data_IF_742074650407
#
_entry.id   IF_742074650407
#
_cell.length_a   1.000
_cell.length_b   1.000
_cell.length_c   1.000
_cell.angle_alpha   90.00
_cell.angle_beta   90.00
_cell.angle_gamma   90.00
#
_symmetry.space_group_name_H-M   'P 1'
#
loop_
_entity.id
_entity.type
_entity.pdbx_description
1 polymer ?
#
# COMPACT_ATOMS: atom_id res chain seq x y z
N UNK A 1 22.52 -13.27 -5.88
CA UNK A 1 22.72 -12.94 -4.88
C UNK A 1 22.44 -14.43 -3.85
N UNK A 2 23.65 -14.70 -3.39
CA UNK A 2 23.04 -15.92 -2.06
C UNK A 2 22.64 -15.76 -0.97
N UNK A 3 21.30 -16.14 -0.32
CA UNK A 3 21.08 -15.57 0.42
C UNK A 3 21.85 -16.75 1.52
N UNK A 4 22.69 -16.29 2.50
CA UNK A 4 22.75 -17.16 3.39
C UNK A 4 21.17 -17.88 4.35
N UNK A 5 20.93 -18.94 4.77
CA UNK A 5 19.74 -19.64 4.42
C UNK A 5 19.21 -19.24 5.99
N UNK A 6 19.89 -18.12 7.21
CA UNK A 6 19.52 -18.09 8.40
C UNK A 6 19.29 -16.48 8.80
N UNK A 7 19.51 -15.53 7.48
CA UNK A 7 19.74 -14.14 8.01
C UNK A 7 18.42 -13.55 8.49
N UNK A 8 18.45 -13.18 9.95
CA UNK A 8 16.53 -12.33 9.61
C UNK A 8 16.01 -11.82 9.07
N UNK A 9 14.84 -11.40 8.23
CA UNK A 9 14.56 -10.65 7.47
C UNK A 9 14.25 -9.23 7.94
N UNK A 10 14.10 -9.21 9.52
CA UNK A 10 14.47 -7.48 9.90
C UNK A 10 15.39 -7.82 11.10
N UNK A 11 16.16 -6.64 11.63
CA UNK A 11 17.04 -6.68 11.86
C UNK A 11 16.23 -5.24 13.20
N UNK A 12 16.36 -5.36 14.46
CA UNK A 12 16.10 -4.26 15.21
C UNK A 12 17.38 -3.20 16.01
N UNK A 13 17.46 -2.31 15.18
CA UNK A 13 18.37 -1.37 15.63
C UNK A 13 18.04 -0.65 16.86
N UNK A 14 19.35 0.22 17.42
CA UNK A 14 19.49 0.96 18.84
C UNK A 14 18.31 1.39 19.48
N UNK A 15 17.77 2.05 18.26
CA UNK A 15 17.08 2.92 18.26
C UNK A 15 15.03 2.54 17.92
N UNK A 16 15.21 1.02 17.80
CA UNK A 16 14.26 0.33 17.89
C UNK A 16 13.17 0.63 16.25
N UNK A 17 13.86 1.30 15.30
CA UNK A 17 13.80 1.39 13.91
C UNK A 17 13.93 -0.02 12.85
N UNK A 18 13.25 -1.26 12.37
CA UNK A 18 12.98 -1.87 11.46
C UNK A 18 14.17 -1.88 10.62
N UNK A 19 14.64 -2.64 9.90
CA UNK A 19 15.92 -2.45 9.24
C UNK A 19 15.86 -3.84 8.54
N UNK A 20 16.04 -3.48 7.00
CA UNK A 20 15.90 -5.31 6.20
C UNK A 20 17.62 -5.19 6.05
N UNK A 21 18.43 -6.16 6.44
CA UNK A 21 19.91 -6.59 6.30
C UNK A 21 19.94 -7.03 4.32
N UNK A 22 18.53 -6.91 3.63
CA UNK A 22 18.84 -7.76 2.49
C UNK A 22 18.82 -6.62 1.39
N UNK A 23 18.36 -4.94 2.21
CA UNK A 23 18.14 -4.16 0.96
C UNK A 23 19.06 -2.75 2.08
N UNK A 24 19.22 -3.46 2.93
CA UNK A 24 20.66 -2.31 3.61
C UNK A 24 19.75 -0.92 3.75
N UNK A 25 18.73 -0.83 4.21
CA UNK A 25 17.50 0.43 4.30
C UNK A 25 16.43 -0.40 5.42
N UNK A 26 15.52 0.90 5.80
CA UNK A 26 15.14 0.73 7.08
C UNK A 26 13.50 0.39 6.65
N UNK A 27 12.79 -0.35 6.92
CA UNK A 27 10.96 -1.10 6.73
C UNK A 27 10.39 0.81 6.80
N UNK A 28 10.93 1.27 8.14
CA UNK A 28 10.37 2.80 8.60
C UNK A 28 10.87 3.82 9.25
N UNK A 29 10.90 5.17 9.50
CA UNK A 29 11.20 5.69 9.79
C UNK A 29 10.89 5.46 12.08
N UNK A 30 12.14 5.68 12.64
CA UNK A 30 11.22 5.79 13.94
C UNK A 30 10.46 6.68 14.21
N UNK A 31 9.39 6.12 15.01
CA UNK A 31 8.22 7.01 15.86
C UNK A 31 7.24 7.32 14.50
N UNK A 32 7.64 7.49 13.49
CA UNK A 32 6.70 8.18 12.11
C UNK A 32 6.45 7.13 11.25
N UNK A 33 6.24 5.70 11.31
CA UNK A 33 5.64 4.79 10.89
C UNK A 33 4.10 5.03 9.92
N UNK A 34 3.87 5.19 11.59
CA UNK A 34 1.46 5.55 11.43
C UNK A 34 1.55 6.97 10.44
N UNK A 35 2.34 7.69 10.93
CA UNK A 35 2.04 8.74 10.20
C UNK A 35 2.07 8.80 8.64
N UNK A 36 3.63 8.38 8.32
CA UNK A 36 3.69 8.10 6.73
C UNK A 36 2.78 7.39 6.59
N UNK A 37 2.13 6.41 6.72
CA UNK A 37 1.26 5.45 6.29
C UNK A 37 0.03 6.30 5.56
N UNK A 38 -0.41 7.25 7.17
CA UNK A 38 -2.03 8.28 6.98
C UNK A 38 -1.33 9.48 6.03
N UNK A 39 -0.15 10.08 6.32
CA UNK A 39 0.03 11.58 5.12
C UNK A 39 0.23 10.66 3.58
N UNK A 40 1.13 10.06 3.70
CA UNK A 40 1.79 9.56 2.27
C UNK A 40 0.15 8.93 1.56
N UNK A 41 0.67 7.60 1.77
CA UNK A 41 -0.83 6.72 1.31
C UNK A 41 -1.96 6.56 1.19
N UNK A 42 -2.73 7.15 2.61
CA UNK A 42 -4.07 7.50 2.81
C UNK A 42 -4.60 8.65 2.05
N UNK A 43 -4.36 9.27 2.63
CA UNK A 43 -4.05 10.93 2.05
C UNK A 43 -4.30 11.25 0.54
N UNK A 44 -3.21 10.68 -0.06
CA UNK A 44 -2.32 10.39 -1.11
C UNK A 44 -3.51 9.78 -2.30
N UNK A 45 -4.24 9.08 -1.38
CA UNK A 45 -5.51 8.47 -2.21
C UNK A 45 -6.50 8.69 -1.60
N UNK A 46 -6.47 9.56 -1.22
CA UNK A 46 -8.06 10.54 -0.63
C UNK A 46 -9.22 9.49 0.36
N UNK A 47 -8.08 8.78 1.06
CA UNK A 47 -8.71 7.95 2.01
C UNK A 47 -8.75 8.46 3.35
N UNK A 48 -8.18 9.43 3.69
CA UNK A 48 -8.09 10.35 4.91
C UNK A 48 -8.34 11.77 4.15
N UNK A 49 -8.96 12.10 4.15
CA UNK A 49 -9.54 13.69 3.57
C UNK A 49 -9.04 14.88 4.57
N UNK A 50 -8.37 15.81 4.49
CA UNK A 50 -8.59 16.98 5.35
C UNK A 50 -10.04 17.98 5.88
N UNK A 51 -9.97 18.78 6.34
CA UNK A 51 -11.57 19.36 6.49
C UNK A 51 -12.32 18.38 6.85
N UNK A 52 -13.25 19.21 5.55
CA UNK A 52 -15.11 18.78 5.69
C UNK A 52 -15.65 17.65 4.74
N UNK A 53 -14.49 17.28 4.03
CA UNK A 53 -14.40 16.34 2.89
C UNK A 53 -14.52 15.11 3.24
N UNK A 54 -15.22 14.41 2.54
CA UNK A 54 -15.61 12.43 2.91
C UNK A 54 -14.47 11.77 2.20
N UNK A 55 -14.12 10.18 3.22
CA UNK A 55 -13.21 10.10 2.03
C UNK A 55 -13.51 9.24 0.82
N UNK A 56 -12.76 8.97 -0.24
CA UNK A 56 -13.44 8.42 -1.55
C UNK A 56 -14.19 7.21 -0.89
N UNK A 57 -13.57 6.40 -0.42
CA UNK A 57 -14.09 4.88 -0.52
C UNK A 57 -16.24 5.22 0.20
N UNK A 58 -16.47 6.52 0.34
CA UNK A 58 -17.88 6.58 0.93
C UNK A 58 -19.05 6.55 0.19
N UNK A 59 -18.71 6.66 -1.21
CA UNK A 59 -19.34 6.67 -2.03
C UNK A 59 -19.93 5.46 -3.08
N UNK A 60 -18.48 4.43 -2.12
CA UNK A 60 -18.52 2.98 -2.71
C UNK A 60 -18.72 1.50 -2.16
N UNK A 61 -19.79 0.64 -2.40
CA UNK A 61 -19.81 -0.54 -1.93
C UNK A 61 -18.55 -1.39 -1.34
N UNK A 62 -17.72 -1.19 -2.55
CA UNK A 62 -16.05 -1.86 -2.02
C UNK A 62 -15.33 -0.76 -2.46
N UNK A 63 -13.84 -1.13 -1.60
CA UNK A 63 -12.99 -0.32 -2.18
C UNK A 63 -11.59 -1.29 -1.97
N UNK A 64 -11.04 -1.06 -3.36
CA UNK A 64 -9.62 -2.10 -3.58
C UNK A 64 -8.32 -1.36 -3.67
N UNK A 65 -7.39 -1.52 -2.77
CA UNK A 65 -5.91 -1.35 -2.60
C UNK A 65 -5.23 -2.21 -2.73
N UNK A 66 -4.51 -1.36 -4.29
CA UNK A 66 -3.31 -2.49 -4.32
C UNK A 66 -1.93 -2.60 -4.06
N UNK A 67 -1.22 -2.67 -2.85
CA UNK A 67 0.39 -2.55 -2.45
C UNK A 67 1.91 -3.39 -2.99
N UNK A 68 2.60 -2.74 -3.04
CA UNK A 68 3.68 -3.30 -4.03
C UNK A 68 4.80 -4.09 -3.03
N UNK A 69 4.79 -3.87 -1.91
CA UNK A 69 5.26 -3.81 -0.70
C UNK A 69 4.54 -4.21 0.56
N UNK A 70 4.51 -5.46 1.33
CA UNK A 70 3.62 -5.42 2.52
C UNK A 70 4.50 -5.06 3.70
N UNK A 71 5.63 -5.43 3.39
CA UNK A 71 6.74 -5.39 4.75
C UNK A 71 6.06 -5.48 6.14
N UNK A 72 5.82 -3.99 7.04
CA UNK A 72 5.91 -4.93 8.38
C UNK A 72 3.76 -4.80 8.20
N UNK A 73 3.35 -4.58 7.05
CA UNK A 73 1.62 -4.39 6.89
C UNK A 73 1.15 -3.54 8.20
N UNK A 74 1.94 -1.76 7.82
CA UNK A 74 1.80 -0.80 8.81
C UNK A 74 0.65 -0.53 7.86
N UNK A 75 0.82 -0.09 6.33
CA UNK A 75 -0.01 0.53 5.62
C UNK A 75 -1.55 -0.26 5.47
N UNK A 76 -1.38 -1.18 5.40
CA UNK A 76 -2.64 -2.54 5.51
C UNK A 76 -3.09 -2.19 6.94
N UNK A 77 -2.42 -2.00 8.16
CA UNK A 77 -3.32 -1.60 9.58
C UNK A 77 -3.99 -0.12 9.63
N UNK A 78 -3.37 0.23 9.09
CA UNK A 78 -3.58 1.93 9.20
C UNK A 78 -4.53 2.13 8.04
N UNK A 79 -4.67 1.72 7.52
CA UNK A 79 -6.14 1.64 5.90
C UNK A 79 -7.16 0.87 7.23
N UNK A 80 -7.03 -0.57 7.76
CA UNK A 80 -8.06 -0.92 8.07
C UNK A 80 -8.81 -0.16 9.33
N UNK A 81 -7.84 0.38 10.00
CA UNK A 81 -8.02 1.64 10.85
C UNK A 81 -9.45 2.63 10.95
N UNK A 82 -8.63 3.35 9.35
CA UNK A 82 -9.58 4.62 9.25
C UNK A 82 -10.38 4.32 8.66
N UNK A 83 -10.61 3.09 7.82
CA UNK A 83 -11.99 2.48 7.24
C UNK A 83 -12.52 2.07 8.54
N UNK A 84 -12.53 1.24 9.59
CA UNK A 84 -13.36 1.11 10.69
C UNK A 84 -14.01 2.39 11.31
N UNK A 85 -13.04 3.46 11.52
CA UNK A 85 -13.16 4.29 12.69
C UNK A 85 -14.36 5.23 11.83
N UNK A 86 -14.19 5.35 9.93
CA UNK A 86 -14.62 5.83 9.38
C UNK A 86 -16.65 5.50 9.07
N UNK A 87 -16.41 3.63 9.25
CA UNK A 87 -17.95 2.83 9.59
C UNK A 87 -18.43 2.94 10.83
N UNK A 88 -17.68 3.20 12.14
CA UNK A 88 -18.49 3.57 13.10
C UNK A 88 -19.06 4.85 13.28
N UNK A 89 -18.82 5.71 13.15
CA UNK A 89 -19.21 7.24 12.72
C UNK A 89 -20.42 7.26 12.02
N UNK A 90 -20.22 6.91 10.48
CA UNK A 90 -21.71 6.42 9.68
C UNK A 90 -22.52 5.58 10.15
N UNK A 91 -22.51 4.92 11.31
CA UNK A 91 -23.69 3.52 11.90
C UNK A 91 -24.24 5.06 12.89
N UNK A 92 -23.35 5.99 13.67
CA UNK A 92 -23.71 6.20 14.97
C UNK A 92 -24.29 7.78 14.44
N UNK A 93 -24.33 7.71 12.63
CA UNK A 93 -24.74 9.03 12.28
C UNK A 93 -26.30 8.68 11.88
N UNK A 94 -26.64 7.26 11.81
CA UNK A 94 -27.48 7.12 11.33
C UNK A 94 -28.17 7.18 9.54
N UNK A 95 -26.86 7.36 8.95
CA UNK A 95 -26.82 7.17 7.30
C UNK A 95 -26.68 5.74 7.31
N UNK A 96 -27.86 5.58 5.92
CA UNK A 96 -27.73 4.07 5.60
C UNK A 96 -26.46 3.21 5.05
N UNK A 97 -26.26 2.55 6.00
CA UNK A 97 -25.25 1.87 5.51
C UNK A 97 -25.56 0.41 4.26
N UNK A 98 -24.55 1.13 2.89
CA UNK A 98 -24.82 -0.04 2.00
C UNK A 98 -23.32 -0.90 2.42
N UNK A 99 -23.56 -2.10 2.70
CA UNK A 99 -22.83 -3.14 3.16
C UNK A 99 -21.74 -2.92 2.50
N UNK A 100 -20.12 -2.37 2.59
CA UNK A 100 -18.93 -1.73 2.53
C UNK A 100 -18.14 -2.95 2.49
N UNK A 101 -16.80 -3.16 1.53
CA UNK A 101 -16.01 -3.93 1.66
C UNK A 101 -14.81 -3.67 1.39
N UNK A 102 -13.50 -3.74 2.43
CA UNK A 102 -12.24 -3.29 2.26
C UNK A 102 -11.37 -4.45 1.86
N UNK A 103 -11.01 -4.21 0.49
CA UNK A 103 -10.24 -5.48 -0.39
C UNK A 103 -8.74 -4.79 -0.50
N UNK A 104 -8.00 -5.65 0.29
CA UNK A 104 -6.29 -4.70 0.28
C UNK A 104 -5.72 -6.38 0.07
N UNK A 105 -5.03 -5.91 -1.43
CA UNK A 105 -4.14 -6.88 -2.11
C UNK A 105 -2.53 -6.10 -1.60
N UNK A 106 -1.99 -6.91 -1.24
CA UNK A 106 -0.34 -6.92 -1.47
C UNK A 106 0.40 -7.79 -1.72
N UNK A 107 1.23 -7.48 -2.00
CA UNK A 107 2.64 -8.39 -2.96
C UNK A 107 3.89 -8.38 -1.96
N UNK A 108 4.59 -8.93 -1.14
CA UNK A 108 5.74 -9.47 -0.26
C UNK A 108 6.36 -10.35 -1.23
N UNK A 109 7.81 -10.50 -1.28
CA UNK A 109 8.84 -11.17 -1.43
C UNK A 109 9.78 -12.49 -0.34
N UNK A 110 10.02 -10.92 0.89
CA UNK A 110 10.02 -12.06 2.05
C UNK A 110 9.77 -11.95 3.42
N UNK A 111 8.72 -12.22 3.40
CA UNK A 111 7.30 -11.95 4.43
C UNK A 111 8.48 -12.30 5.57
N UNK A 112 8.22 -11.18 6.85
CA UNK A 112 8.62 -11.17 7.95
C UNK A 112 7.89 -12.18 9.52
N UNK A 113 8.05 -12.58 10.36
CA UNK A 113 7.91 -12.78 11.32
C UNK A 113 6.77 -12.22 11.99
N UNK A 114 5.23 -13.26 12.59
CA UNK A 114 4.08 -12.36 13.60
C UNK A 114 5.09 -11.63 14.47
N UNK A 115 6.01 -12.05 15.39
CA UNK A 115 6.59 -11.12 16.18
C UNK A 115 7.17 -9.68 15.47
N UNK A 116 7.82 -9.96 14.52
CA UNK A 116 8.01 -8.60 13.50
C UNK A 116 6.94 -7.64 13.57
N UNK A 117 5.67 -8.08 12.94
CA UNK A 117 4.60 -7.52 12.98
C UNK A 117 4.52 -6.74 14.66
N UNK A 118 4.02 -7.69 15.28
CA UNK A 118 4.12 -7.43 16.35
C UNK A 118 4.93 -6.01 17.37
N UNK A 119 5.72 -6.19 17.01
CA UNK A 119 7.26 -5.26 17.64
C UNK A 119 7.04 -4.19 16.77
N UNK A 120 6.43 -4.17 15.53
CA UNK A 120 6.91 -2.63 14.72
C UNK A 120 5.50 -2.19 15.21
N UNK A 121 4.29 -3.00 15.03
CA UNK A 121 2.88 -2.03 15.78
C UNK A 121 2.50 -1.38 16.67
N UNK A 122 3.84 -1.61 17.60
CA UNK A 122 4.00 -1.75 19.47
C UNK A 122 3.97 0.51 19.66
N UNK A 123 4.37 1.13 19.26
CA UNK A 123 4.32 2.37 19.22
C UNK A 123 3.20 2.97 18.93
N UNK A 124 1.93 2.28 17.88
CA UNK A 124 0.95 2.37 18.22
C UNK A 124 -0.30 1.86 18.64
N UNK A 125 -0.32 2.12 20.29
CA UNK A 125 -1.85 1.42 20.64
C UNK A 125 -3.17 1.09 19.96
N UNK A 126 -3.20 1.97 19.28
CA UNK A 126 -4.62 2.48 18.15
C UNK A 126 -4.40 1.15 17.88
N UNK A 127 -3.34 0.31 17.14
CA UNK A 127 -3.43 -0.98 16.10
C UNK A 127 -3.43 -2.10 16.93
N UNK A 128 -3.38 -2.20 18.27
CA UNK A 128 -3.39 -3.32 18.82
C UNK A 128 -4.18 -4.64 18.71
N UNK A 129 -5.33 -4.29 18.73
CA UNK A 129 -6.68 -5.23 17.92
C UNK A 129 -6.31 -5.35 16.58
N UNK A 130 -6.10 -4.67 15.96
CA UNK A 130 -5.67 -5.23 14.31
C UNK A 130 -4.84 -6.22 13.83
N UNK A 131 -3.59 -5.92 15.25
CA UNK A 131 -2.36 -6.31 15.06
C UNK A 131 -2.36 -8.11 15.39
N UNK A 132 -3.22 -7.45 16.82
CA UNK A 132 -3.76 -8.80 16.99
C UNK A 132 -4.22 -9.94 16.17
N UNK A 133 -5.43 -9.21 15.61
CA UNK A 133 -6.05 -10.07 14.55
C UNK A 133 -5.02 -10.86 13.17
N UNK A 134 -4.32 -9.77 12.78
CA UNK A 134 -3.50 -10.18 11.77
C UNK A 134 -2.60 -11.19 12.30
N UNK A 135 -1.83 -10.97 13.43
CA UNK A 135 -0.80 -11.97 13.90
C UNK A 135 -1.71 -13.73 14.14
N UNK A 136 -2.87 -13.83 14.57
CA UNK A 136 -3.45 -14.73 14.33
C UNK A 136 -3.78 -15.69 13.56
N UNK A 137 -3.64 -15.15 12.06
CA UNK A 137 -4.00 -15.43 11.15
C UNK A 137 -2.12 -15.76 10.46
N UNK A 138 -1.23 -15.04 10.61
CA UNK A 138 -0.10 -14.62 10.06
C UNK A 138 1.06 -16.50 10.47
N UNK A 139 0.69 -17.08 9.47
CA UNK A 139 1.01 -18.61 9.52
C UNK A 139 1.16 -19.19 8.24
N UNK A 140 2.42 -20.38 8.16
CA UNK A 140 1.85 -20.83 6.96
C UNK A 140 1.98 -20.73 5.55
N UNK A 141 2.83 -18.87 5.40
CA UNK A 141 2.66 -18.13 3.81
C UNK A 141 3.95 -18.57 3.33
N UNK A 142 4.01 -19.92 2.53
CA UNK A 142 4.68 -20.08 1.39
C UNK A 142 4.22 -19.41 0.13
N UNK A 143 5.08 -19.62 -0.76
CA UNK A 143 4.85 -18.59 -2.40
C UNK A 143 3.32 -19.46 -2.62
N UNK A 144 2.83 -17.76 -2.94
CA UNK A 144 1.38 -18.01 -3.29
C UNK A 144 0.55 -17.38 -3.07
N UNK A 145 -0.63 -17.26 -3.12
CA UNK A 145 -1.89 -16.37 -2.86
C UNK A 145 -2.58 -16.44 -1.24
N UNK A 146 -2.50 -16.02 -0.65
CA UNK A 146 -3.11 -16.37 0.64
C UNK A 146 -4.06 -15.02 0.85
N UNK A 147 -5.54 -15.90 1.79
CA UNK A 147 -6.53 -14.85 1.83
C UNK A 147 -6.85 -14.68 3.51
N UNK A 148 -6.79 -13.76 4.32
CA UNK A 148 -7.09 -13.47 5.27
C UNK A 148 -8.07 -12.42 5.54
N UNK A 149 -9.37 -12.82 5.98
CA UNK A 149 -10.43 -12.83 6.39
C UNK A 149 -10.60 -11.63 8.15
N UNK A 150 -11.09 -10.55 7.89
CA UNK A 150 -11.01 -9.98 9.27
C UNK A 150 -12.66 -9.01 9.66
N UNK A 151 -13.32 -8.74 10.36
CA UNK A 151 -14.66 -7.78 10.82
C UNK A 151 -16.25 -8.57 9.84
N UNK A 152 -15.23 -9.87 10.27
CA UNK A 152 -16.73 -10.46 9.46
C UNK A 152 -16.68 -10.74 7.96
N UNK A 153 -15.54 -10.92 7.30
CA UNK A 153 -15.40 -10.95 5.70
C UNK A 153 -15.81 -9.33 5.33
N UNK A 154 -15.79 -8.27 5.94
CA UNK A 154 -15.89 -6.83 5.66
C UNK A 154 -14.20 -6.15 5.25
N UNK A 155 -13.78 -6.88 5.82
CA UNK A 155 -11.96 -6.54 5.55
C UNK A 155 -11.37 -7.77 4.71
N UNK A 156 -10.95 -8.11 3.71
CA UNK A 156 -9.97 -9.72 2.78
C UNK A 156 -8.46 -8.81 2.85
N UNK A 157 -7.69 -9.17 3.26
CA UNK A 157 -6.51 -9.21 2.77
C UNK A 157 -6.15 -10.09 1.93
N UNK A 158 -5.62 -10.03 0.42
CA UNK A 158 -5.18 -10.98 -0.65
C UNK A 158 -3.66 -10.64 -0.15
N UNK A 159 -2.80 -11.36 0.17
CA UNK A 159 -1.21 -11.64 0.34
C UNK A 159 -0.45 -12.26 -0.91
N UNK A 160 -0.17 -11.64 -1.35
CA UNK A 160 0.87 -12.50 -2.93
C UNK A 160 2.20 -12.59 -1.81
N UNK A 161 2.64 -13.77 -1.98
CA UNK A 161 4.00 -13.91 -1.36
C UNK A 161 4.73 -14.83 -3.02
N UNK A 162 6.03 -13.85 -3.24
CA UNK A 162 6.75 -13.72 -4.12
C UNK A 162 7.09 -11.98 -5.08
N UNK A 163 7.69 -12.49 -5.88
CA UNK A 163 7.99 -11.25 -6.77
C UNK A 163 7.47 -10.71 -7.20
N UNK A 164 7.24 -9.07 -6.80
CA UNK A 164 6.46 -8.69 -7.42
C UNK A 164 6.02 -8.18 -9.32
N UNK A 165 7.52 -8.10 -9.60
CA UNK A 165 7.88 -8.13 -10.58
C UNK A 165 7.42 -9.60 -11.63
N UNK A 166 7.26 -10.46 -10.94
CA UNK A 166 6.37 -11.36 -11.78
C UNK A 166 4.76 -11.84 -11.42
N UNK A 167 4.39 -11.29 -10.13
CA UNK A 167 3.38 -11.63 -10.04
C UNK A 167 2.19 -10.27 -10.18
N UNK A 168 2.66 -9.06 -10.23
CA UNK A 168 1.68 -8.20 -10.45
C UNK A 168 1.30 -7.99 -12.53
N UNK A 169 2.00 -8.52 -12.98
CA UNK A 169 1.63 -8.95 -14.59
C UNK A 169 0.20 -10.08 -14.99
N UNK A 170 0.76 -11.26 -13.71
CA UNK A 170 -0.16 -11.82 -13.49
C UNK A 170 -1.69 -11.97 -12.81
N UNK A 171 -2.04 -10.42 -12.08
CA UNK A 171 -2.96 -10.07 -11.66
C UNK A 171 -4.18 -9.92 -11.79
N UNK A 172 -5.27 -10.26 -11.64
CA UNK A 172 -6.30 -9.56 -11.97
C UNK A 172 -7.37 -9.17 -10.91
N UNK A 173 -7.26 -7.93 -10.75
CA UNK A 173 -7.90 -6.99 -10.00
C UNK A 173 -7.72 -5.34 -10.36
N UNK A 174 -8.85 -4.56 -10.19
CA UNK A 174 -8.71 -3.02 -10.26
C UNK A 174 -8.73 -2.22 -9.59
N UNK A 175 -7.58 -1.99 -8.75
CA UNK A 175 -7.53 -0.72 -7.51
C UNK A 175 -8.12 0.35 -7.88
N UNK A 176 -8.91 0.84 -6.59
CA UNK A 176 -9.20 2.02 -6.56
C UNK A 176 -7.90 3.04 -6.34
N UNK A 177 -6.99 2.70 -5.30
CA UNK A 177 -6.00 3.04 -4.51
C UNK A 177 -4.75 2.30 -4.88
N UNK A 178 -3.63 2.69 -5.10
CA UNK A 178 -2.07 2.05 -4.86
C UNK A 178 -1.27 2.63 -4.34
N UNK A 179 -0.72 1.87 -3.31
CA UNK A 179 0.37 2.09 -2.59
C UNK A 179 1.44 1.56 -3.21
N UNK A 180 2.04 2.59 -3.73
CA UNK A 180 3.74 2.46 -4.33
C UNK A 180 4.80 2.41 -3.80
N UNK A 181 4.52 1.19 -2.46
CA UNK A 181 5.55 1.28 -1.28
C UNK A 181 6.73 -0.29 -1.64
N UNK A 182 7.67 0.20 -0.58
CA UNK A 182 8.99 -0.15 -0.75
C UNK A 182 10.12 -0.15 -0.91
N UNK A 183 11.69 -0.50 -0.52
CA UNK A 183 12.50 0.04 -0.04
C UNK A 183 13.26 0.79 -1.21
N UNK A 184 14.13 1.85 -0.69
CA UNK A 184 14.30 3.41 -1.63
C UNK A 184 14.90 2.63 -3.23
N UNK A 185 14.76 3.32 -4.62
CA UNK A 185 14.98 3.07 -5.72
C UNK A 185 16.36 2.62 -6.04
N UNK A 186 17.32 3.37 -5.02
CA UNK A 186 18.94 2.64 -4.93
C UNK A 186 19.13 1.32 -4.63
N UNK A 187 18.03 0.78 -3.93
CA UNK A 187 17.78 -0.41 -2.83
C UNK A 187 17.34 -1.47 -3.51
N UNK A 188 16.15 -1.02 -3.95
CA UNK A 188 15.46 -1.91 -4.57
C UNK A 188 15.11 -1.38 -6.08
N UNK A 189 16.18 -1.51 -7.18
CA UNK A 189 15.56 -0.88 -8.30
C UNK A 189 14.45 -1.53 -8.88
N UNK A 190 14.43 -3.32 -8.96
CA UNK A 190 13.68 -3.59 -9.87
C UNK A 190 12.01 -3.57 -9.25
N UNK A 191 12.02 -2.75 -8.14
CA UNK A 191 10.66 -2.31 -7.63
C UNK A 191 10.25 -1.10 -8.31
N UNK A 192 10.83 -0.38 -8.76
CA UNK A 192 10.69 1.36 -9.47
C UNK A 192 11.06 0.94 -10.82
N UNK A 193 11.02 0.30 -11.54
CA UNK A 193 11.56 -0.31 -13.02
C UNK A 193 10.39 0.13 -14.13
N UNK A 194 11.04 0.43 -15.21
CA UNK A 194 9.30 1.07 -16.00
C UNK A 194 8.51 -0.30 -16.11
N UNK A 195 9.24 -1.56 -16.07
CA UNK A 195 8.43 -2.46 -16.90
C UNK A 195 7.01 -3.16 -15.45
N UNK A 196 7.68 -2.71 -14.23
CA UNK A 196 6.94 -2.97 -12.93
C UNK A 196 5.52 -1.93 -12.79
N UNK A 197 5.85 -0.42 -13.67
CA UNK A 197 4.89 0.43 -13.37
C UNK A 197 4.19 0.35 -14.55
N UNK A 198 4.46 -0.17 -15.71
CA UNK A 198 3.75 -0.99 -17.18
C UNK A 198 2.97 -1.65 -16.01
N UNK A 199 3.32 -2.74 -15.24
CA UNK A 199 2.61 -3.92 -15.06
C UNK A 199 1.29 -3.28 -13.87
N UNK A 200 1.84 -2.46 -12.96
CA UNK A 200 0.55 -1.72 -12.36
C UNK A 200 -0.62 -0.85 -12.94
N UNK A 201 0.54 0.21 -14.09
CA UNK A 201 -0.63 0.64 -14.51
C UNK A 201 -1.85 0.00 -15.72
N UNK A 202 -1.58 -1.30 -16.29
CA UNK A 202 -2.18 -2.28 -17.08
C UNK A 202 -3.28 -2.90 -15.80
N UNK A 203 -3.41 -2.67 -14.17
CA UNK A 203 -4.19 -2.81 -13.06
C UNK A 203 -5.32 -1.75 -13.30
N UNK A 204 -4.67 -0.72 -13.38
CA UNK A 204 -5.16 1.05 -13.07
C UNK A 204 -6.45 1.24 -14.27
N UNK A 205 -7.34 1.62 -13.67
CA UNK A 205 -8.82 2.34 -14.21
C UNK A 205 -8.69 3.73 -14.02
N UNK A 206 -9.01 4.56 -14.99
CA UNK A 206 -9.09 6.02 -15.32
C UNK A 206 -9.83 6.39 -14.05
N UNK A 207 -9.14 7.26 -12.94
CA UNK A 207 -9.68 7.81 -11.88
C UNK A 207 -8.41 6.88 -10.47
N UNK A 208 -8.12 5.80 -10.93
CA UNK A 208 -7.28 5.45 -10.05
C UNK A 208 -6.11 6.18 -9.11
N UNK A 209 -5.98 6.60 -7.75
CA UNK A 209 -5.30 7.10 -7.12
C UNK A 209 -3.68 6.52 -6.68
N UNK A 210 -2.81 6.55 -7.02
CA UNK A 210 -1.26 6.02 -6.68
C UNK A 210 -0.75 7.39 -5.23
N UNK A 211 -0.02 6.66 -4.86
CA UNK A 211 0.65 7.18 -3.83
C UNK A 211 2.13 6.80 -3.55
N UNK A 212 3.30 7.43 -2.99
CA UNK A 212 4.69 7.07 -2.90
C UNK A 212 5.06 8.50 -2.06
N UNK A 213 5.69 7.77 -1.13
CA UNK A 213 7.04 8.74 -0.93
C UNK A 213 8.05 8.96 -1.48
N UNK A 214 8.35 8.02 -2.61
CA UNK A 214 9.36 7.93 -3.54
C UNK A 214 9.45 9.59 -4.09
N UNK A 215 10.21 10.44 -4.75
CA UNK A 215 10.19 11.65 -5.38
C UNK A 215 11.16 11.27 -6.10
N UNK A 216 12.33 10.34 -6.48
CA UNK A 216 12.93 10.30 -7.62
C UNK A 216 12.45 10.98 -8.97
N UNK A 217 13.18 11.60 -9.84
CA UNK A 217 12.53 12.24 -11.18
C UNK A 217 12.54 10.80 -11.80
N UNK A 218 13.32 9.50 -12.03
CA UNK A 218 13.16 8.22 -13.03
C UNK A 218 11.82 7.57 -12.44
N UNK A 219 10.90 7.69 -11.36
CA UNK A 219 9.24 7.59 -10.97
C UNK A 219 8.62 8.10 -11.00
N UNK A 220 8.79 9.40 -10.97
CA UNK A 220 7.65 10.49 -11.09
C UNK A 220 7.92 10.34 -13.11
N UNK A 221 8.99 10.20 -13.88
CA UNK A 221 8.82 10.33 -15.38
C UNK A 221 8.66 9.17 -15.87
N UNK A 222 8.42 7.71 -15.00
CA UNK A 222 8.51 6.26 -15.21
C UNK A 222 6.77 6.58 -14.98
N UNK A 223 6.42 7.07 -14.10
CA UNK A 223 4.58 7.17 -13.85
C UNK A 223 4.37 7.93 -14.92
N UNK A 224 5.03 9.10 -15.30
CA UNK A 224 4.01 10.14 -16.33
C UNK A 224 4.30 8.84 -17.60
N UNK A 225 5.18 8.17 -18.00
CA UNK A 225 4.90 7.22 -19.38
C UNK A 225 4.56 5.96 -19.08
N UNK A 226 4.06 5.96 -17.77
CA UNK A 226 2.61 5.04 -18.01
C UNK A 226 0.58 5.53 -18.06
N UNK A 227 0.79 7.04 -18.08
CA UNK A 227 -0.57 7.58 -18.41
C UNK A 227 -0.53 8.23 -16.95
N UNK A 228 0.24 8.36 -16.02
CA UNK A 228 0.11 8.93 -14.37
C UNK A 228 -0.19 10.32 -14.30
N UNK A 229 -0.88 11.23 -14.29
CA UNK A 229 -0.65 12.76 -13.94
C UNK A 229 -0.08 12.48 -12.39
N UNK A 230 1.15 13.47 -12.54
CA UNK A 230 2.01 12.75 -11.29
C UNK A 230 2.17 14.59 -10.32
N UNK A 231 1.72 14.47 -9.36
CA UNK A 231 1.59 15.85 -8.59
C UNK A 231 2.50 15.82 -7.48
N UNK A 232 3.34 16.56 -7.68
CA UNK A 232 4.55 16.54 -6.08
C UNK A 232 3.69 17.68 -4.69
N UNK A 233 3.16 16.57 -3.86
CA UNK A 233 2.83 17.38 -2.60
C UNK A 233 3.70 17.36 -0.79
N UNK A 234 3.53 18.22 0.20
CA UNK A 234 4.42 17.97 0.59
C UNK A 234 4.26 17.07 1.66
N UNK A 235 5.55 16.58 1.81
CA UNK A 235 5.79 15.03 2.27
C UNK A 235 5.79 15.87 4.21
N UNK A 236 5.97 14.23 4.89
CA UNK A 236 6.34 14.29 6.02
C UNK A 236 8.17 14.42 6.57
N UNK A 237 7.80 14.92 7.30
CA UNK A 237 9.17 15.54 8.13
C UNK A 237 9.97 14.30 8.13
N UNK A 238 11.43 14.02 7.88
CA UNK A 238 12.36 14.73 7.61
C UNK A 238 12.01 14.78 5.76
N UNK A 239 11.32 14.02 5.35
CA UNK A 239 11.20 14.23 3.91
C UNK A 239 10.14 15.62 3.27
N UNK A 240 10.70 16.13 2.51
CA UNK A 240 10.14 17.42 2.71
C UNK A 240 8.96 17.28 0.93
N UNK A 241 9.10 16.15 0.03
CA UNK A 241 7.94 16.03 -0.85
C UNK A 241 7.70 14.49 -1.06
N UNK A 242 6.36 14.53 -1.58
CA UNK A 242 5.72 12.78 -1.44
C UNK A 242 4.93 12.92 -2.90
N UNK A 243 4.96 11.94 -3.92
CA UNK A 243 4.11 12.03 -4.87
C UNK A 243 2.53 11.28 -4.40
N UNK A 244 1.92 12.33 -5.00
CA UNK A 244 0.82 11.54 -5.80
C UNK A 244 0.53 11.10 -7.53
N UNK A 245 -0.63 10.74 -7.49
CA UNK A 245 -1.00 10.51 -9.12
C UNK A 245 -2.25 9.99 -9.15
N UNK A 246 -2.90 10.49 -10.43
CA UNK A 246 -3.74 9.94 -11.05
C UNK A 246 -4.05 9.37 -12.24
N UNK A 247 -4.52 8.07 -12.25
CA UNK A 247 -4.68 7.24 -13.77
C UNK A 247 -5.29 8.03 -14.40
N UNK A 248 -4.92 9.00 -15.78
CA UNK A 248 -5.64 9.40 -16.97
C UNK A 248 -4.82 9.05 -17.71
N UNK A 249 -4.76 7.44 -18.76
CA UNK A 249 -4.40 7.50 -19.79
C UNK A 249 -4.84 8.74 -20.54
N UNK A 250 -4.20 9.19 -21.85
CA UNK A 250 -4.81 10.09 -22.65
C UNK A 250 -5.46 8.78 -23.57
N UNK A 251 -6.62 9.18 -23.58
CA UNK A 251 -7.85 8.44 -24.58
C UNK A 251 -7.12 8.35 -25.74
N UNK A 252 -6.57 7.17 -26.38
CA UNK A 252 -6.51 7.02 -27.51
C UNK A 252 -6.97 7.44 -28.91
N UNK A 253 -7.05 8.20 -29.54
CA UNK A 253 -7.62 9.75 -30.69
C UNK A 253 -8.16 8.15 -31.21
N UNK A 254 -9.31 8.11 -31.31
CA UNK A 254 -10.60 7.39 -32.31
C UNK A 254 -10.02 7.30 -33.30
N UNK A 255 -9.24 6.10 -33.67
CA UNK A 255 -9.16 6.22 -34.91
C UNK A 255 -10.49 6.35 -35.97
N UNK A 256 -10.12 7.69 -36.67
CA UNK A 256 -11.75 7.74 -37.71
C UNK A 256 -11.23 7.22 -38.92
N UNK A 257 -11.54 6.05 -38.97
CA UNK A 257 -12.19 5.61 -39.97
C UNK A 257 -12.72 6.86 -40.60
N UNK A 258 -12.37 7.87 -42.04
CA UNK A 258 -13.12 8.30 -42.36
C UNK A 258 -13.02 7.14 -44.03
N UNK A 259 -14.37 7.52 -44.74
CA UNK A 259 -15.34 6.21 -45.62
C UNK A 259 -13.77 6.12 -46.75
#
# INVERSE_FOLDING_TARGET
MNDAPNTPTVHWRADASPYSPRFDDVYRSHGQGLEQARQVFLRGCGLLPEGEAVPLWAQQAQWQVLETGFGLGLNFLATWQAWQTWRAQQFESGAAQQPQRLFFTSVEAWPVTAADIRRSAQPWPELAPLCQALCAQWHGLLPGLHRLEFDGGQVQLRLLIGDAARLLPSLDTAPDSVFLDGFAPQRNPAMWDQTLLQALARLCRPGTRLATWCVAAAVREGLERVGFEVHRMPGLAPKRQRLQAVFAPATSAAVTQSP
#
